data_IF_508363941088
#
_entry.id   IF_508363941088
#
_cell.length_a   1.000
_cell.length_b   1.000
_cell.length_c   1.000
_cell.angle_alpha   90.00
_cell.angle_beta   90.00
_cell.angle_gamma   90.00
#
_symmetry.space_group_name_H-M   'P 1'
#
loop_
_entity.id
_entity.type
_entity.pdbx_description
1 polymer ?
#
# COMPACT_ATOMS: atom_id res chain seq x y z
N UNK A 1 -0.16 -16.39 -12.78
CA UNK A 1 -1.56 -16.74 -13.03
C UNK A 1 -1.75 -18.00 -13.07
N UNK A 2 -1.52 -18.16 -14.80
CA UNK A 2 -1.83 -20.13 -15.02
C UNK A 2 -1.41 -21.09 -14.23
N UNK A 3 0.21 -21.54 -13.70
CA UNK A 3 0.67 -22.04 -13.07
C UNK A 3 0.31 -21.92 -11.03
N UNK A 4 0.09 -20.87 -11.07
CA UNK A 4 -1.10 -21.12 -9.50
C UNK A 4 -1.88 -21.69 -9.94
N UNK A 5 -3.59 -21.59 -10.77
CA UNK A 5 -4.07 -22.39 -11.01
C UNK A 5 -3.89 -24.29 -11.27
N UNK A 6 -2.66 -24.75 -11.66
CA UNK A 6 -2.48 -25.83 -11.92
C UNK A 6 -2.19 -26.44 -10.62
N UNK A 7 -2.14 -25.65 -9.77
CA UNK A 7 -1.23 -25.90 -7.96
C UNK A 7 -2.88 -25.98 -7.45
N UNK A 8 -4.04 -25.54 -7.41
CA UNK A 8 -4.97 -25.44 -6.59
C UNK A 8 -5.50 -26.52 -5.80
N UNK A 9 -5.09 -27.86 -6.79
CA UNK A 9 -5.65 -29.15 -5.68
C UNK A 9 -4.39 -29.27 -4.88
N UNK A 10 -3.28 -29.42 -4.87
CA UNK A 10 -1.86 -29.25 -4.05
C UNK A 10 -2.21 -28.49 -3.10
N UNK A 11 -2.67 -27.19 -3.87
CA UNK A 11 -2.82 -26.27 -1.89
C UNK A 11 -4.08 -26.60 -1.53
N UNK A 12 -4.89 -26.98 -1.95
CA UNK A 12 -6.35 -27.20 -1.03
C UNK A 12 -5.60 -28.76 -0.60
N UNK A 13 -5.14 -29.90 -0.71
CA UNK A 13 -4.78 -30.94 0.37
C UNK A 13 -3.92 -30.62 1.33
N UNK A 14 -3.24 -29.29 0.83
CA UNK A 14 -2.43 -28.84 2.13
C UNK A 14 -2.73 -28.13 3.13
N UNK A 15 -4.52 -28.04 2.84
CA UNK A 15 -5.27 -27.00 3.94
C UNK A 15 -5.68 -25.50 3.97
N UNK A 16 -4.78 -24.89 2.49
CA UNK A 16 -4.86 -23.63 2.47
C UNK A 16 -6.71 -22.72 1.93
N UNK A 17 -6.64 -22.02 2.83
CA UNK A 17 -8.34 -21.23 2.95
C UNK A 17 -8.28 -20.46 1.74
N UNK A 18 -6.86 -19.55 1.92
CA UNK A 18 -6.48 -18.26 1.21
C UNK A 18 -5.54 -17.84 0.40
N UNK A 19 -5.36 -17.76 -0.63
CA UNK A 19 -4.09 -17.49 -1.22
C UNK A 19 -3.88 -16.02 -1.35
N UNK A 20 -3.20 -15.25 -0.77
CA UNK A 20 -2.14 -14.42 -1.05
C UNK A 20 -1.61 -13.79 -1.92
N UNK A 21 -1.67 -13.17 -2.90
CA UNK A 21 -0.90 -12.85 -4.38
C UNK A 21 0.05 -11.62 -3.78
N UNK A 22 1.32 -11.46 -3.98
CA UNK A 22 1.87 -10.60 -4.21
C UNK A 22 1.95 -9.69 -5.51
N UNK A 23 2.50 -8.10 -5.47
CA UNK A 23 1.75 -7.25 -6.50
C UNK A 23 1.91 -7.90 -7.84
N UNK A 24 1.04 -8.38 -8.53
CA UNK A 24 0.99 -8.36 -9.89
C UNK A 24 0.13 -7.71 -11.37
N UNK A 25 -0.37 -6.32 -10.58
CA UNK A 25 -0.84 -4.90 -11.47
C UNK A 25 0.29 -4.55 -12.32
N UNK A 26 -0.37 -4.41 -13.44
CA UNK A 26 0.70 -3.17 -13.99
C UNK A 26 1.67 -2.45 -13.74
N UNK A 27 2.87 -2.74 -13.90
CA UNK A 27 4.30 -2.27 -12.86
C UNK A 27 5.02 -2.37 -13.59
N UNK A 28 6.32 -1.29 -13.87
CA UNK A 28 7.55 -0.74 -13.96
C UNK A 28 8.40 -2.08 -13.60
N UNK A 29 7.68 -2.16 -12.33
CA UNK A 29 8.99 -3.65 -11.52
C UNK A 29 10.27 -3.24 -11.10
N UNK A 30 10.13 -1.86 -10.79
CA UNK A 30 11.64 -0.88 -9.60
C UNK A 30 11.42 -1.70 -8.68
N UNK A 31 10.13 -1.94 -8.05
CA UNK A 31 10.17 -2.54 -6.47
C UNK A 31 9.51 -3.81 -6.58
N UNK A 32 9.44 -5.06 -7.50
CA UNK A 32 9.13 -5.70 -7.73
C UNK A 32 7.44 -6.09 -7.93
N UNK A 33 6.54 -5.07 -8.60
CA UNK A 33 5.26 -4.58 -8.22
C UNK A 33 5.09 -4.12 -7.06
N UNK A 34 5.33 -3.26 -6.32
CA UNK A 34 4.88 -2.66 -5.44
C UNK A 34 5.07 -1.14 -5.97
N UNK A 35 5.74 -0.83 -7.50
CA UNK A 35 5.34 0.32 -8.01
C UNK A 35 4.25 0.49 -9.02
N UNK A 36 3.33 -0.01 -8.50
CA UNK A 36 1.82 -0.18 -9.47
C UNK A 36 1.45 1.36 -10.51
N UNK A 37 1.55 0.93 -11.27
CA UNK A 37 1.40 1.77 -13.03
C UNK A 37 -0.26 1.66 -13.27
N UNK A 38 -0.80 0.62 -13.33
CA UNK A 38 -2.36 0.57 -13.13
C UNK A 38 -2.91 -0.68 -12.72
N UNK A 39 -4.00 -0.13 -11.08
CA UNK A 39 -4.38 -1.14 -9.95
C UNK A 39 -5.77 -2.13 -10.72
N UNK A 40 -5.93 -1.78 -12.03
CA UNK A 40 -7.11 -2.32 -12.70
C UNK A 40 -6.95 -3.48 -13.88
N UNK A 41 -5.53 -3.14 -14.22
CA UNK A 41 -4.42 -3.96 -15.07
C UNK A 41 -4.28 -4.89 -14.85
N UNK A 42 -3.74 -6.57 -15.20
CA UNK A 42 -2.32 -7.51 -14.88
C UNK A 42 -1.38 -6.85 -15.29
N UNK A 43 -0.30 -7.17 -15.04
CA UNK A 43 0.70 -7.36 -15.87
C UNK A 43 1.01 -8.13 -16.89
N UNK A 44 1.50 -7.56 -18.00
CA UNK A 44 1.75 -8.88 -19.02
C UNK A 44 2.38 -10.06 -18.65
N UNK A 45 3.67 -9.86 -18.03
CA UNK A 45 4.40 -11.01 -17.25
C UNK A 45 4.06 -12.05 -16.76
N UNK A 46 2.49 -11.89 -15.82
CA UNK A 46 1.51 -12.95 -15.08
C UNK A 46 0.63 -13.49 -15.44
N UNK A 47 0.09 -12.80 -16.81
CA UNK A 47 -1.00 -13.23 -17.18
C UNK A 47 -1.79 -11.76 -18.08
N UNK A 48 -3.42 -12.57 -18.02
CA UNK A 48 -4.55 -11.93 -18.26
C UNK A 48 -5.52 -11.90 -17.79
N UNK A 49 -6.32 -11.01 -17.71
CA UNK A 49 -7.69 -10.97 -16.76
C UNK A 49 -8.57 -12.15 -17.25
N UNK A 50 -8.36 -12.66 -18.04
CA UNK A 50 -9.09 -14.58 -18.41
C UNK A 50 -8.35 -15.45 -17.81
N UNK A 51 -7.09 -15.57 -17.23
CA UNK A 51 -6.34 -15.66 -16.62
C UNK A 51 -6.57 -16.23 -15.03
N UNK A 52 -6.97 -14.41 -14.57
CA UNK A 52 -7.16 -14.20 -13.42
C UNK A 52 -9.13 -14.88 -12.78
N UNK A 53 -9.85 -14.35 -14.23
CA UNK A 53 -10.92 -15.29 -14.17
C UNK A 53 -10.94 -16.28 -13.63
N UNK A 54 -10.60 -17.40 -14.49
CA UNK A 54 -10.07 -18.15 -14.15
C UNK A 54 -9.80 -18.98 -12.74
N UNK A 55 -8.26 -18.23 -12.61
CA UNK A 55 -8.01 -18.38 -11.30
C UNK A 55 -9.08 -18.54 -9.92
N UNK A 56 -10.02 -17.30 -10.41
CA UNK A 56 -10.63 -17.21 -9.33
C UNK A 56 -12.05 -18.32 -8.98
N UNK A 57 -12.35 -18.61 -10.71
CA UNK A 57 -13.30 -19.60 -10.50
C UNK A 57 -13.19 -21.24 -10.39
N UNK A 58 -11.85 -21.25 -10.53
CA UNK A 58 -10.81 -22.69 -10.04
C UNK A 58 -10.74 -22.67 -8.49
N UNK A 59 -10.31 -21.19 -7.60
CA UNK A 59 -10.25 -21.18 -6.43
C UNK A 59 -11.28 -21.57 -6.02
N UNK A 60 -12.61 -20.70 -6.01
CA UNK A 60 -14.17 -20.80 -5.79
C UNK A 60 -14.67 -22.59 -5.52
N UNK A 61 -14.37 -22.90 -6.39
CA UNK A 61 -14.31 -24.63 -6.78
C UNK A 61 -13.88 -25.51 -5.55
N UNK A 62 -12.85 -25.45 -4.99
CA UNK A 62 -11.92 -25.45 -3.60
C UNK A 62 -12.63 -24.70 -2.84
N UNK A 63 -13.34 -24.25 -2.15
CA UNK A 63 -12.79 -22.95 -1.08
C UNK A 63 -11.54 -22.31 -1.18
N UNK A 64 -11.36 -22.27 -1.83
CA UNK A 64 -9.83 -21.22 -1.34
C UNK A 64 -9.70 -19.95 -2.62
N UNK A 65 -10.29 -18.72 -1.48
CA UNK A 65 -10.29 -17.52 -1.56
C UNK A 65 -9.25 -16.71 -2.39
N UNK A 66 -8.96 -15.96 -3.34
CA UNK A 66 -7.92 -15.22 -3.52
C UNK A 66 -7.89 -13.87 -2.57
N UNK A 67 -6.44 -13.38 -2.26
CA UNK A 67 -6.21 -12.07 -1.40
C UNK A 67 -5.14 -11.08 -2.47
N UNK A 68 -5.87 -9.81 -2.61
CA UNK A 68 -4.98 -9.97 -3.48
C UNK A 68 -3.95 -7.87 -2.28
N UNK A 69 -3.05 -7.63 -3.21
CA UNK A 69 -1.92 -7.21 -2.39
C UNK A 69 -2.57 -5.16 -2.87
N UNK A 70 -2.90 -4.93 -1.83
CA UNK A 70 -2.96 -3.36 -2.00
C UNK A 70 -2.17 -2.33 -1.42
N UNK A 71 -1.35 -1.43 -2.58
CA UNK A 71 -0.09 -0.87 -2.73
C UNK A 71 -0.67 0.47 -2.47
N UNK A 72 -1.30 1.01 -1.47
CA UNK A 72 -2.25 2.13 -1.51
C UNK A 72 -1.60 3.86 -0.70
N UNK A 73 -0.31 3.33 -0.29
CA UNK A 73 0.21 4.41 0.23
C UNK A 73 0.66 5.71 -0.92
N UNK A 74 1.08 4.90 -1.97
CA UNK A 74 2.55 5.61 -3.36
C UNK A 74 1.65 4.60 -4.25
N UNK A 75 1.40 5.68 -5.46
CA UNK A 75 2.11 4.66 -7.07
C UNK A 75 3.00 4.86 -7.50
N UNK A 76 3.29 4.02 -8.96
CA UNK A 76 4.46 4.33 -9.90
C UNK A 76 4.57 5.62 -9.97
N UNK A 77 5.53 6.22 -10.61
CA UNK A 77 5.87 7.35 -11.16
C UNK A 77 5.22 7.29 -12.77
N UNK A 78 5.23 6.10 -13.27
CA UNK A 78 4.67 5.65 -14.24
C UNK A 78 2.89 5.90 -14.69
N UNK A 79 2.71 5.60 -13.20
CA UNK A 79 1.01 5.63 -13.16
C UNK A 79 0.21 7.32 -14.19
N UNK A 80 -0.69 6.85 -14.83
CA UNK A 80 -1.21 7.99 -15.12
C UNK A 80 -1.84 9.13 -14.50
N UNK A 81 -2.07 8.87 -12.95
CA UNK A 81 -2.37 10.32 -12.35
C UNK A 81 -0.84 11.08 -12.07
N UNK A 82 0.25 10.20 -11.94
CA UNK A 82 1.66 11.17 -11.72
C UNK A 82 1.81 12.09 -13.01
N UNK A 83 1.73 11.13 -13.82
CA UNK A 83 1.94 11.78 -15.22
C UNK A 83 1.23 13.07 -15.78
N UNK A 84 -0.18 12.95 -15.49
CA UNK A 84 -0.64 13.99 -15.05
C UNK A 84 -0.79 15.16 -14.47
N UNK A 85 -0.23 14.83 -13.35
CA UNK A 85 0.39 15.96 -12.39
C UNK A 85 1.37 16.43 -12.76
N UNK A 86 2.44 15.55 -13.45
CA UNK A 86 3.78 16.32 -14.09
C UNK A 86 3.33 17.28 -15.50
N UNK A 87 2.10 16.67 -16.21
CA UNK A 87 1.67 17.45 -17.36
C UNK A 87 0.77 19.09 -16.47
N UNK A 88 0.91 19.09 -15.90
CA UNK A 88 0.39 20.67 -15.14
C UNK A 88 -1.29 20.39 -14.68
N UNK A 89 -2.15 19.17 -14.88
CA UNK A 89 -3.19 19.04 -14.21
C UNK A 89 -3.46 19.05 -12.63
N UNK A 90 -3.70 20.10 -11.84
CA UNK A 90 -4.41 20.24 -10.56
C UNK A 90 -4.41 19.51 -9.83
N UNK A 91 -5.65 18.38 -10.67
CA UNK A 91 -6.78 17.67 -10.06
C UNK A 91 -5.71 16.53 -9.51
N UNK A 92 -4.75 16.62 -10.49
CA UNK A 92 -3.50 15.46 -10.54
C UNK A 92 -2.36 15.57 -9.21
N UNK A 93 -2.16 16.85 -9.24
CA UNK A 93 -1.49 17.75 -8.19
C UNK A 93 -1.71 17.20 -6.76
N UNK A 94 -3.08 17.34 -7.03
CA UNK A 94 -3.58 17.51 -5.35
C UNK A 94 -3.74 15.95 -5.20
N UNK A 95 -3.30 15.05 -6.12
CA UNK A 95 -3.76 13.25 -5.64
C UNK A 95 -2.26 13.18 -5.01
N UNK A 96 -1.31 13.82 -5.02
CA UNK A 96 0.12 13.75 -4.52
C UNK A 96 0.32 14.83 -3.62
N UNK A 97 1.07 14.04 -2.60
CA UNK A 97 2.29 15.38 -1.99
C UNK A 97 2.84 15.92 -2.74
N UNK A 98 3.12 17.11 -2.95
CA UNK A 98 3.77 18.19 -4.00
C UNK A 98 3.86 19.27 -2.48
N UNK A 99 5.31 19.62 -2.23
CA UNK A 99 5.14 20.89 -1.35
C UNK A 99 6.60 21.44 -1.81
N UNK A 100 7.03 22.35 -1.03
CA UNK A 100 8.42 23.54 -1.16
C UNK A 100 8.75 24.00 -2.02
N UNK A 101 9.47 25.00 -1.64
CA UNK A 101 10.51 25.84 -2.73
C UNK A 101 11.30 25.57 -3.34
N UNK A 102 12.00 25.86 -4.58
CA UNK A 102 12.74 25.77 -5.12
C UNK A 102 14.10 25.06 -4.75
N UNK A 103 14.53 25.85 -3.48
CA UNK A 103 15.98 26.10 -3.39
C UNK A 103 16.27 25.17 -2.08
N UNK A 104 15.11 24.14 -1.65
CA UNK A 104 15.37 23.04 -0.63
C UNK A 104 13.93 21.95 -0.45
N UNK A 105 14.21 21.16 -0.10
CA UNK A 105 13.35 19.86 -0.13
C UNK A 105 12.41 20.49 1.13
N UNK A 106 11.29 20.34 0.78
CA UNK A 106 10.39 20.34 2.44
C UNK A 106 10.72 19.88 3.85
N UNK A 107 10.93 18.88 4.14
CA UNK A 107 11.77 18.66 5.58
C UNK A 107 13.42 17.72 5.08
N UNK A 108 13.45 17.30 6.08
CA UNK A 108 15.13 16.45 5.92
C UNK A 108 15.23 15.19 5.93
N UNK A 109 13.62 14.72 5.57
CA UNK A 109 13.04 13.04 6.05
C UNK A 109 14.22 12.50 4.35
N UNK A 110 13.90 10.83 5.46
CA UNK A 110 15.10 9.95 4.44
C UNK A 110 13.73 9.12 3.99
N UNK A 111 14.18 8.66 2.70
CA UNK A 111 13.43 7.35 2.35
C UNK A 111 14.04 6.25 3.08
N UNK A 112 13.57 5.04 2.82
CA UNK A 112 13.12 3.78 3.65
C UNK A 112 14.07 2.99 3.03
N UNK A 113 14.81 3.63 1.67
CA UNK A 113 15.60 2.82 0.85
C UNK A 113 16.80 3.85 0.83
N UNK A 114 16.93 4.98 1.51
CA UNK A 114 17.97 5.86 1.54
C UNK A 114 18.14 6.61 0.76
N UNK A 115 19.07 7.78 1.42
CA UNK A 115 18.58 9.47 0.99
C UNK A 115 17.57 10.19 1.37
N UNK A 116 17.39 11.46 0.55
CA UNK A 116 16.08 11.89 0.52
C UNK A 116 14.84 11.70 0.12
N UNK A 117 13.95 11.24 1.18
CA UNK A 117 12.38 11.53 0.71
C UNK A 117 11.69 12.22 -0.03
N UNK A 118 12.54 13.55 -0.63
CA UNK A 118 12.09 14.11 -1.27
C UNK A 118 12.38 14.45 -2.92
N UNK A 119 11.96 14.38 -3.82
CA UNK A 119 12.46 14.74 -5.49
C UNK A 119 12.02 15.66 -5.98
N UNK A 120 12.56 16.68 -6.55
CA UNK A 120 12.38 18.36 -7.14
C UNK A 120 12.20 17.70 -8.50
N UNK A 121 10.99 18.55 -8.75
CA UNK A 121 10.54 18.28 -10.12
C UNK A 121 10.65 19.46 -10.54
N UNK A 122 11.65 20.20 -11.39
CA UNK A 122 11.82 21.19 -11.95
C UNK A 122 10.62 21.99 -12.99
N UNK A 123 10.06 21.17 -13.67
CA UNK A 123 8.85 21.60 -14.37
C UNK A 123 7.29 22.36 -13.39
N UNK A 124 7.75 21.79 -12.43
CA UNK A 124 6.37 22.29 -11.13
C UNK A 124 6.97 23.15 -10.36
N UNK A 125 8.29 23.44 -10.41
CA UNK A 125 9.15 24.35 -9.16
C UNK A 125 8.63 23.59 -8.05
N UNK A 126 8.63 22.28 -7.65
CA UNK A 126 8.35 21.91 -6.22
C UNK A 126 8.81 20.14 -6.28
N UNK A 127 8.77 19.67 -4.77
CA UNK A 127 9.38 18.67 -4.55
C UNK A 127 8.10 17.52 -4.36
N UNK A 128 8.46 16.56 -4.17
CA UNK A 128 6.82 15.38 -4.38
C UNK A 128 7.90 14.71 -3.15
N UNK A 129 6.96 13.93 -2.56
CA UNK A 129 7.10 12.72 -1.44
C UNK A 129 7.38 11.78 -1.96
N UNK A 130 8.25 10.69 -1.49
CA UNK A 130 8.54 8.87 -1.87
C UNK A 130 9.15 8.79 -0.49
N UNK A 131 8.54 7.78 0.01
CA UNK A 131 9.16 7.32 1.36
C UNK A 131 9.94 6.03 1.14
N UNK A 132 9.79 5.53 0.04
CA UNK A 132 10.42 4.32 -0.45
C UNK A 132 11.43 5.12 -1.82
N UNK A 133 11.23 4.03 -2.63
CA UNK A 133 11.75 4.45 -3.97
C UNK A 133 11.55 5.66 -4.97
N UNK A 134 12.39 6.27 -5.87
CA UNK A 134 12.10 7.54 -6.20
C UNK A 134 11.50 7.43 -7.27
N UNK A 135 10.69 6.65 -7.63
CA UNK A 135 9.65 6.13 -8.63
C UNK A 135 8.49 6.03 -7.77
N UNK A 136 8.26 5.73 -6.49
CA UNK A 136 7.16 5.51 -5.77
C UNK A 136 6.86 6.89 -4.96
N UNK A 137 5.69 7.66 -5.69
CA UNK A 137 5.49 8.66 -5.17
C UNK A 137 4.36 8.38 -4.07
N UNK A 138 4.03 9.12 -2.97
CA UNK A 138 3.54 9.17 -2.23
C UNK A 138 1.78 9.46 -2.29
N UNK A 139 0.61 9.29 -2.44
CA UNK A 139 -0.38 9.84 -2.12
C UNK A 139 -0.62 10.57 -0.82
N UNK A 140 -1.37 11.51 -1.55
CA UNK A 140 -2.76 12.83 -0.78
C UNK A 140 -4.01 11.82 -0.21
N UNK A 141 -3.76 11.76 1.08
CA UNK A 141 -4.81 11.08 1.23
C UNK A 141 -5.95 11.88 2.35
N UNK A 142 -5.51 12.75 2.21
CA UNK A 142 -6.62 13.84 2.69
C UNK A 142 -7.13 14.12 1.75
N UNK A 143 -7.18 14.14 0.04
CA UNK A 143 -7.86 14.73 -0.60
C UNK A 143 -8.41 13.53 -0.29
N UNK A 144 -9.85 13.75 -0.70
CA UNK A 144 -11.09 12.77 -0.87
C UNK A 144 -11.82 12.28 -2.29
N UNK A 145 -10.89 12.84 -3.19
CA UNK A 145 -11.13 12.13 -4.80
C UNK A 145 -10.01 10.65 -4.79
N UNK A 146 -8.61 11.05 -3.98
CA UNK A 146 -7.84 10.20 -3.81
C UNK A 146 -8.45 8.57 -3.03
N UNK A 147 -9.19 9.31 -2.13
CA UNK A 147 -9.74 7.72 -1.13
C UNK A 147 -11.06 7.38 -1.83
N UNK A 148 -12.06 8.23 -3.06
CA UNK A 148 -12.47 7.78 -3.94
C UNK A 148 -12.21 6.97 -4.93
N UNK A 149 -11.31 7.20 -5.46
CA UNK A 149 -10.65 6.34 -6.53
C UNK A 149 -9.55 4.87 -6.13
N UNK A 150 -9.47 4.79 -4.48
CA UNK A 150 -8.96 3.68 -4.44
C UNK A 150 -9.85 3.00 -3.56
N UNK A 151 -11.05 3.53 -3.51
CA UNK A 151 -12.67 2.44 -2.64
C UNK A 151 -12.96 1.79 -4.05
N UNK A 152 -12.56 2.81 -5.36
CA UNK A 152 -13.46 2.38 -6.54
C UNK A 152 -12.65 1.10 -6.92
N UNK A 153 -11.03 0.73 -6.93
CA UNK A 153 -10.18 0.13 -6.70
C UNK A 153 -10.62 -1.00 -6.13
N UNK A 154 -10.83 -1.05 -4.81
CA UNK A 154 -11.57 -2.36 -4.12
C UNK A 154 -12.97 -2.66 -4.56
N UNK A 155 -14.13 -2.10 -5.28
CA UNK A 155 -15.31 -2.33 -5.65
C UNK A 155 -14.95 -3.40 -6.86
N UNK A 156 -13.72 -2.27 -7.85
CA UNK A 156 -13.88 -3.32 -8.60
C UNK A 156 -13.09 -4.91 -8.82
N UNK A 157 -11.86 -5.06 -7.51
CA UNK A 157 -11.61 -6.48 -7.64
C UNK A 157 -12.81 -7.26 -6.56
N UNK A 158 -13.51 -6.74 -5.87
CA UNK A 158 -14.36 -7.07 -5.49
C UNK A 158 -15.44 -7.76 -6.25
N UNK A 159 -16.13 -7.08 -7.11
CA UNK A 159 -17.14 -7.34 -7.96
C UNK A 159 -16.51 -8.57 -9.36
N UNK A 160 -15.01 -8.65 -8.76
CA UNK A 160 -14.56 -9.75 -9.92
C UNK A 160 -14.48 -11.10 -9.06
N UNK A 161 -14.76 -11.43 -7.70
CA UNK A 161 -14.68 -12.62 -6.78
C UNK A 161 -13.76 -12.45 -6.22
N UNK A 162 -13.11 -10.88 -5.76
CA UNK A 162 -12.03 -11.30 -4.44
C UNK A 162 -12.42 -11.46 -3.19
N UNK A 163 -11.81 -12.62 -2.32
CA UNK A 163 -12.27 -12.50 -1.36
C UNK A 163 -11.44 -12.07 -0.11
N UNK A 164 -10.11 -11.47 -0.26
CA UNK A 164 -9.61 -10.53 0.84
C UNK A 164 -8.45 -9.81 0.10
N UNK A 165 -8.36 -8.89 1.08
CA UNK A 165 -7.57 -7.68 0.46
C UNK A 165 -5.81 -7.50 1.88
N UNK A 166 -4.96 -7.58 1.22
CA UNK A 166 -3.71 -7.04 2.16
C UNK A 166 -3.40 -5.78 1.95
N UNK A 167 -3.38 -4.73 2.87
CA UNK A 167 -2.84 -3.85 2.36
C UNK A 167 -1.53 -3.28 2.44
N UNK A 168 -0.97 -2.51 1.77
CA UNK A 168 0.74 -2.84 1.95
C UNK A 168 0.83 -1.32 2.77
N UNK A 169 1.98 -1.27 4.11
CA UNK A 169 2.45 0.26 4.31
C UNK A 169 1.19 0.59 5.06
N UNK A 170 0.05 0.00 5.52
CA UNK A 170 -1.19 1.16 5.36
C UNK A 170 -1.29 1.84 6.88
N UNK A 171 -0.58 1.76 7.89
CA UNK A 171 -0.21 2.55 8.41
C UNK A 171 0.35 3.89 8.15
N UNK A 172 1.12 3.84 6.87
CA UNK A 172 2.12 5.12 6.95
C UNK A 172 0.74 6.38 5.72
N UNK A 173 -0.52 5.80 5.36
CA UNK A 173 -1.35 6.64 4.44
C UNK A 173 -0.98 8.05 4.81
N UNK A 174 -1.39 8.68 6.20
CA UNK A 174 -1.91 9.22 7.15
C UNK A 174 -0.55 10.20 7.13
N UNK A 175 -0.45 11.35 6.73
CA UNK A 175 0.49 12.07 6.59
C UNK A 175 0.27 13.28 7.68
N UNK A 176 0.98 14.09 8.67
CA UNK A 176 1.02 14.74 9.66
C UNK A 176 0.77 16.12 9.16
N UNK A 177 -0.39 16.91 9.71
CA UNK A 177 -0.52 18.34 9.42
C UNK A 177 0.92 19.07 9.18
N UNK A 178 1.77 19.34 10.53
CA UNK A 178 2.94 20.35 9.78
C UNK A 178 3.99 19.32 9.91
N UNK A 179 5.20 20.08 9.39
CA UNK A 179 5.87 19.10 8.33
C UNK A 179 7.15 19.68 9.14
N UNK A 180 7.75 19.11 9.69
CA UNK A 180 8.98 19.24 10.54
C UNK A 180 10.05 18.59 9.98
N UNK A 181 11.41 19.25 10.08
CA UNK A 181 12.57 18.49 10.33
C UNK A 181 12.98 17.22 11.58
N UNK A 182 13.05 16.10 11.39
CA UNK A 182 13.68 14.91 12.26
C UNK A 182 15.48 15.60 12.26
N UNK A 183 15.71 15.86 13.94
CA UNK A 183 16.94 15.66 14.11
C UNK A 183 17.65 14.73 14.86
N UNK A 184 16.66 14.05 15.66
CA UNK A 184 16.93 12.39 15.66
C UNK A 184 16.54 11.36 15.65
N UNK A 185 16.31 11.25 13.88
CA UNK A 185 15.77 10.25 13.14
C UNK A 185 16.02 10.58 11.74
N UNK A 186 15.06 9.54 10.78
CA UNK A 186 14.81 9.34 9.90
C UNK A 186 13.23 10.11 8.96
N UNK A 187 12.65 11.08 9.95
CA UNK A 187 11.01 10.92 9.82
C UNK A 187 10.32 10.49 9.86
N UNK A 188 10.46 8.92 10.07
CA UNK A 188 9.32 8.15 10.37
C UNK A 188 8.64 8.41 11.57
N UNK A 189 8.71 8.95 12.45
CA UNK A 189 7.74 9.29 13.99
C UNK A 189 6.46 10.39 13.70
N UNK A 190 6.71 11.44 12.23
CA UNK A 190 5.88 11.96 12.02
C UNK A 190 4.96 11.52 11.01
N UNK A 191 5.40 10.30 10.19
CA UNK A 191 4.42 9.56 9.28
C UNK A 191 4.28 8.46 9.86
N UNK A 192 4.55 7.93 11.17
CA UNK A 192 3.94 6.19 11.56
C UNK A 192 2.78 6.54 12.24
N UNK A 193 1.78 5.49 11.62
CA UNK A 193 0.47 5.96 12.27
C UNK A 193 -0.08 7.74 12.53
N UNK A 194 -0.19 7.94 11.93
CA UNK A 194 -0.69 9.21 11.60
C UNK A 194 -2.21 9.62 12.11
N UNK A 195 -2.21 10.75 12.35
CA UNK A 195 -3.40 11.51 13.07
C UNK A 195 -4.95 10.57 12.32
N UNK A 196 -4.77 10.13 10.91
CA UNK A 196 -6.41 10.28 10.45
C UNK A 196 -6.30 9.16 9.87
N UNK A 197 -5.45 8.03 10.33
CA UNK A 197 -5.18 6.48 9.73
C UNK A 197 -6.35 5.66 9.88
N UNK A 198 -6.50 5.72 11.07
CA UNK A 198 -7.92 5.14 11.42
C UNK A 198 -9.38 5.41 11.08
N UNK A 199 -9.74 6.88 10.89
CA UNK A 199 -10.74 7.48 10.49
C UNK A 199 -10.24 7.07 8.46
N UNK A 200 -9.52 7.19 8.02
CA UNK A 200 -9.19 6.81 6.74
C UNK A 200 -9.74 5.11 6.46
N UNK A 201 -9.54 4.34 7.23
CA UNK A 201 -9.38 2.86 7.55
C UNK A 201 -11.30 2.19 7.50
N UNK A 202 -11.49 2.98 8.60
CA UNK A 202 -12.99 2.82 8.55
C UNK A 202 -13.19 3.31 7.58
N UNK A 203 -13.34 4.38 6.93
CA UNK A 203 -14.37 5.16 5.74
C UNK A 203 -14.28 4.03 4.54
N UNK A 204 -12.72 3.64 4.19
CA UNK A 204 -12.63 2.60 3.40
C UNK A 204 -13.24 1.33 3.14
N UNK A 205 -12.86 0.38 4.60
CA UNK A 205 -13.81 -0.94 4.61
C UNK A 205 -15.40 -0.54 4.47
N UNK A 206 -15.82 0.54 5.44
CA UNK A 206 -17.22 0.81 5.20
C UNK A 206 -17.97 0.87 4.24
N UNK A 207 -17.23 1.83 3.37
CA UNK A 207 -17.58 2.55 1.61
C UNK A 207 -17.61 0.93 1.22
N UNK A 208 -16.68 0.54 1.10
CA UNK A 208 -16.54 -0.61 0.23
C UNK A 208 -17.11 -1.80 0.43
N UNK A 209 -18.08 -2.30 1.94
CA UNK A 209 -18.55 -2.98 2.35
C UNK A 209 -17.66 -4.43 2.16
N UNK A 210 -16.19 -4.52 3.31
CA UNK A 210 -15.33 -5.32 3.10
C UNK A 210 -15.38 -5.33 4.39
N UNK A 211 -16.09 -5.32 5.69
CA UNK A 211 -16.36 -5.98 7.18
C UNK A 211 -15.92 -6.98 7.10
N UNK A 212 -16.68 -7.99 6.25
CA UNK A 212 -16.99 -9.22 6.48
C UNK A 212 -15.68 -10.18 5.81
N UNK A 213 -14.85 -9.30 4.92
CA UNK A 213 -13.78 -9.95 3.97
C UNK A 213 -12.44 -10.20 4.90
N UNK A 214 -11.61 -11.35 4.44
CA UNK A 214 -10.37 -11.25 5.21
C UNK A 214 -9.41 -10.06 4.97
N UNK A 215 -8.89 -8.92 5.72
CA UNK A 215 -8.42 -8.07 5.52
C UNK A 215 -7.20 -7.99 6.65
N UNK A 216 -5.80 -7.83 5.93
CA UNK A 216 -4.42 -7.83 6.46
C UNK A 216 -3.74 -6.81 6.21
N UNK A 217 -3.51 -6.03 7.32
CA UNK A 217 -2.28 -4.59 7.52
C UNK A 217 -1.46 -4.89 7.54
N UNK A 218 -0.21 -4.64 6.90
CA UNK A 218 1.20 -4.62 7.00
C UNK A 218 1.36 -3.47 7.54
N UNK A 219 1.63 -3.74 9.12
CA UNK A 219 2.26 -1.94 10.17
C UNK A 219 4.09 -2.26 10.31
N UNK A 220 4.57 -1.25 9.45
CA UNK A 220 5.64 -0.35 9.06
C UNK A 220 6.34 0.19 10.64
N UNK A 221 6.81 -0.59 11.51
CA UNK A 221 7.33 0.50 12.68
C UNK A 221 6.09 0.55 13.54
N UNK A 222 5.51 -0.15 13.79
CA UNK A 222 4.08 0.67 14.66
C UNK A 222 4.36 -0.69 16.30
N UNK A 223 3.59 0.19 16.96
CA UNK A 223 3.70 -0.39 18.22
C UNK A 223 2.45 -2.12 18.37
N UNK A 224 2.36 -2.50 19.28
CA UNK A 224 1.61 -3.90 19.76
C UNK A 224 0.55 -3.29 20.02
N UNK A 225 0.10 -1.74 21.13
CA UNK A 225 -1.21 -1.08 21.11
C UNK A 225 -1.29 -1.13 19.90
N UNK A 226 -0.67 -0.69 18.75
CA UNK A 226 -1.29 0.45 17.87
C UNK A 226 -1.99 -1.12 16.80
N UNK A 227 -1.38 -1.94 16.83
CA UNK A 227 -1.66 -3.11 16.16
C UNK A 227 -3.01 -3.63 16.16
N UNK A 228 -2.99 -3.91 17.70
CA UNK A 228 -4.35 -3.96 18.65
C UNK A 228 -5.75 -3.32 18.23
N UNK A 229 -5.37 -1.85 18.04
CA UNK A 229 -5.93 -1.10 17.42
C UNK A 229 -6.42 -1.56 16.27
N UNK A 230 -5.63 -1.71 15.31
CA UNK A 230 -6.07 -2.10 13.96
C UNK A 230 -6.93 -2.77 13.60
N UNK A 231 -6.81 -4.10 14.56
CA UNK A 231 -7.29 -5.30 14.38
C UNK A 231 -8.48 -5.53 15.26
N UNK A 232 -8.51 -4.22 16.20
CA UNK A 232 -9.82 -4.85 17.42
C UNK A 232 -10.98 -5.13 16.54
N UNK A 233 -12.25 -6.28 16.85
CA UNK A 233 -13.41 -6.37 16.49
C UNK A 233 -14.24 -5.41 16.48
N UNK A 234 -14.11 -4.26 17.49
CA UNK A 234 -15.02 -3.34 17.43
C UNK A 234 -14.78 -2.22 16.86
N UNK A 235 -13.45 -2.52 16.56
CA UNK A 235 -12.50 -1.12 15.79
C UNK A 235 -13.44 -1.11 14.13
N UNK A 236 -13.73 -2.25 13.68
CA UNK A 236 -14.35 -2.62 12.15
C UNK A 236 -13.25 -1.71 11.04
N UNK A 237 -11.98 -1.96 11.17
CA UNK A 237 -10.91 -1.45 10.40
C UNK A 237 -10.40 -3.01 9.38
N UNK A 238 -9.18 -3.74 9.82
CA UNK A 238 -8.72 -4.87 9.80
C UNK A 238 -9.31 -5.83 10.41
N UNK A 239 -9.34 -7.00 9.89
CA UNK A 239 -9.06 -8.36 10.26
C UNK A 239 -7.82 -9.14 11.40
N UNK A 240 -7.02 -8.60 10.77
CA UNK A 240 -5.72 -8.62 11.28
C UNK A 240 -4.37 -7.92 10.71
N UNK A 241 -3.32 -7.68 11.69
CA UNK A 241 -2.19 -7.45 10.99
C UNK A 241 -1.00 -8.37 11.08
N UNK A 242 0.02 -8.19 10.32
CA UNK A 242 1.40 -8.68 10.62
C UNK A 242 2.06 -8.37 11.61
N UNK A 243 2.66 -8.82 12.06
CA UNK A 243 3.19 -8.33 13.44
C UNK A 243 5.06 -9.28 13.20
N UNK A 244 5.46 -8.00 13.04
CA UNK A 244 7.22 -7.96 12.66
C UNK A 244 7.88 -7.74 14.36
N UNK A 245 7.88 -7.95 15.12
CA UNK A 245 8.06 -7.63 16.25
C UNK A 245 9.08 -8.98 16.56
N UNK A 246 8.68 -10.31 16.44
CA UNK A 246 9.27 -11.39 16.52
C UNK A 246 10.80 -11.42 15.30
N UNK A 247 11.01 -10.74 14.53
CA UNK A 247 12.15 -10.52 13.61
C UNK A 247 12.85 -9.61 14.39
N UNK A 248 12.43 -9.36 15.70
CA UNK A 248 13.36 -8.04 16.31
C UNK A 248 13.62 -8.89 17.45
N UNK A 249 13.19 -9.71 17.93
CA UNK A 249 13.73 -10.47 19.48
C UNK A 249 15.06 -10.58 19.55
N UNK A 250 16.01 -10.65 18.38
CA UNK A 250 17.40 -11.17 18.77
C UNK A 250 18.39 -9.59 19.17
N UNK A 251 17.57 -8.70 19.03
CA UNK A 251 17.71 -6.87 18.88
C UNK A 251 17.75 -6.37 19.98
N UNK A 252 19.10 -5.84 20.51
CA UNK A 252 19.10 -5.03 21.72
C UNK A 252 19.44 -3.77 21.59
N UNK A 253 19.15 -2.39 22.10
CA UNK A 253 19.29 -1.14 21.49
C UNK A 253 19.63 -0.86 20.06
N UNK A 254 19.21 -1.78 19.24
CA UNK A 254 19.40 -1.39 17.81
C UNK A 254 20.34 -2.29 17.37
N UNK A 255 21.34 -2.92 17.88
CA UNK A 255 22.10 -4.12 17.71
C UNK A 255 21.33 -5.41 17.18
N UNK A 256 22.20 -6.43 16.36
CA UNK A 256 21.53 -7.63 16.68
C UNK A 256 22.38 -8.36 17.35
N UNK A 257 21.82 -9.42 18.53
CA UNK A 257 22.68 -9.89 19.51
C UNK A 257 23.48 -11.26 18.86
N UNK A 258 24.59 -11.35 19.02
CA UNK A 258 25.17 -12.62 18.59
C UNK A 258 24.44 -13.94 19.85
N UNK A 259 24.24 -14.66 19.12
CA UNK A 259 23.04 -16.16 20.31
C UNK A 259 24.66 -16.89 20.30
#
# INVERSE_FOLDING_TARGET
LRGVAEKLDYLKDLGVDYLWLTPFFVSPQRDNGYDVADYRNIDPMFGTMEDLDNLIAEGEKRNIGLMFDMVFNHTSTSHEWFRRALAGEKKYQDYYIFKGAPDQPPTNWQSKFGGSAWEYVSSLGKWYLHLFDVTQADLNWKNPEVREELKEVIRFWKAKGVKGFRFDVVNLISKPEIWEDDFEGDGRKFYTDGPYVHEYLKELVRDTGIEDYVTVGEMSSTTLEHCIRYSGAEEKELSMCFNFHHLKVDYKDGNKWEL
#
